data_IF_059965747163
#
_entry.id   IF_059965747163
#
_cell.length_a   1.000
_cell.length_b   1.000
_cell.length_c   1.000
_cell.angle_alpha   90.00
_cell.angle_beta   90.00
_cell.angle_gamma   90.00
#
_symmetry.space_group_name_H-M   'P 1'
#
loop_
_entity.id
_entity.type
_entity.pdbx_description
1 polymer ?
#
# COMPACT_ATOMS: atom_id res chain seq x y z
N UNK A 1 26.34 18.25 -51.04
CA UNK A 1 27.14 17.78 -50.37
C UNK A 1 27.67 19.32 -48.98
N UNK A 2 27.01 18.70 -47.91
CA UNK A 2 27.29 19.47 -46.42
C UNK A 2 27.95 18.89 -45.69
N UNK A 3 29.43 19.03 -46.04
CA UNK A 3 30.52 18.88 -44.93
C UNK A 3 30.17 19.33 -43.78
N UNK A 4 29.20 18.66 -43.16
CA UNK A 4 28.57 19.26 -41.68
C UNK A 4 30.04 18.55 -40.52
N UNK A 5 31.06 20.02 -40.88
CA UNK A 5 32.17 20.40 -39.96
C UNK A 5 31.78 19.97 -38.23
N UNK A 6 32.29 19.34 -37.67
CA UNK A 6 31.66 18.86 -36.40
C UNK A 6 32.81 19.15 -35.66
N UNK A 7 32.42 20.34 -35.20
CA UNK A 7 33.25 20.70 -34.12
C UNK A 7 34.10 19.91 -32.63
N UNK A 8 35.48 20.30 -32.50
CA UNK A 8 35.65 19.41 -31.82
C UNK A 8 35.26 20.14 -30.45
N UNK A 9 34.52 21.08 -30.03
CA UNK A 9 33.77 21.81 -28.66
C UNK A 9 32.35 21.07 -28.66
N UNK A 10 31.92 20.54 -29.86
CA UNK A 10 30.51 19.85 -29.81
C UNK A 10 30.38 18.65 -29.63
N UNK A 11 31.27 18.27 -30.08
CA UNK A 11 32.32 16.75 -30.08
C UNK A 11 32.08 16.14 -28.23
N UNK A 12 32.50 17.28 -27.87
CA UNK A 12 33.07 16.59 -26.08
C UNK A 12 31.32 17.08 -25.25
N UNK A 13 30.52 18.12 -26.18
CA UNK A 13 29.23 18.64 -25.54
C UNK A 13 28.33 17.36 -25.46
N UNK A 14 28.14 16.25 -26.96
CA UNK A 14 27.84 15.57 -27.41
C UNK A 14 28.15 13.88 -26.64
N UNK A 15 29.34 14.03 -26.02
CA UNK A 15 29.83 13.02 -24.99
C UNK A 15 29.29 12.98 -23.75
N UNK A 16 29.62 14.14 -23.10
CA UNK A 16 29.24 14.81 -21.89
C UNK A 16 27.45 14.33 -21.12
N UNK A 17 26.64 14.85 -22.66
CA UNK A 17 25.13 14.67 -22.80
C UNK A 17 25.08 12.99 -23.15
N UNK A 18 25.79 12.52 -23.59
CA UNK A 18 25.76 10.95 -23.72
C UNK A 18 25.86 10.27 -22.42
N UNK A 19 27.08 10.21 -22.26
CA UNK A 19 27.29 9.59 -20.85
C UNK A 19 26.43 10.58 -19.42
N UNK A 20 25.73 11.44 -19.88
CA UNK A 20 24.69 11.81 -18.76
C UNK A 20 23.55 11.16 -18.83
N UNK A 21 23.02 10.77 -20.27
CA UNK A 21 22.06 9.92 -20.11
C UNK A 21 21.91 8.70 -20.47
N UNK A 22 23.42 8.12 -20.58
CA UNK A 22 23.28 6.45 -19.78
C UNK A 22 23.59 6.45 -18.85
N UNK A 23 24.17 7.37 -18.20
CA UNK A 23 24.55 7.48 -16.48
C UNK A 23 22.87 7.96 -15.54
N UNK A 24 21.92 8.19 -16.69
CA UNK A 24 20.65 8.78 -16.03
C UNK A 24 19.63 7.74 -16.19
N UNK A 25 20.16 6.63 -17.76
CA UNK A 25 18.50 5.98 -18.26
C UNK A 25 19.30 4.60 -17.15
N UNK A 26 20.66 4.14 -17.19
CA UNK A 26 21.12 2.92 -17.15
C UNK A 26 21.84 2.85 -15.38
N UNK A 27 21.94 3.98 -14.96
CA UNK A 27 22.87 3.96 -13.74
C UNK A 27 21.70 4.61 -12.57
N UNK A 28 20.57 5.55 -13.47
CA UNK A 28 19.17 6.17 -12.38
C UNK A 28 18.74 5.44 -11.19
N UNK A 29 18.86 4.22 -11.46
CA UNK A 29 18.61 3.32 -10.13
C UNK A 29 19.40 2.81 -8.73
N UNK A 30 19.70 3.91 -8.87
CA UNK A 30 20.59 4.10 -7.55
C UNK A 30 21.17 5.23 -6.80
N UNK A 31 21.05 6.27 -7.46
CA UNK A 31 21.12 7.57 -6.93
C UNK A 31 20.33 8.87 -7.29
N UNK A 32 19.08 8.86 -6.50
CA UNK A 32 18.47 9.63 -5.82
C UNK A 32 17.78 10.03 -4.92
N UNK A 33 17.52 10.62 -3.46
CA UNK A 33 16.67 10.29 -2.68
C UNK A 33 17.09 9.87 -1.28
N UNK A 34 18.36 10.61 -0.93
CA UNK A 34 18.45 10.74 0.50
C UNK A 34 17.10 11.91 1.40
N UNK A 35 16.67 10.88 1.73
CA UNK A 35 15.37 11.74 2.39
C UNK A 35 14.03 10.91 2.32
N UNK A 36 13.54 9.32 1.98
CA UNK A 36 12.65 8.48 1.89
C UNK A 36 12.98 7.59 2.68
N UNK A 37 14.07 7.18 3.39
CA UNK A 37 14.33 5.66 4.33
C UNK A 37 13.76 5.25 5.28
N UNK A 38 12.97 5.70 5.54
CA UNK A 38 11.89 5.71 7.06
C UNK A 38 10.81 5.16 6.46
N UNK A 39 10.10 5.33 5.17
CA UNK A 39 8.82 4.50 5.17
C UNK A 39 8.63 2.80 4.83
N UNK A 40 9.80 2.59 3.81
CA UNK A 40 10.15 1.56 3.71
C UNK A 40 10.98 0.64 4.52
N UNK A 41 11.32 1.36 5.78
CA UNK A 41 12.18 0.13 6.70
C UNK A 41 10.87 -0.26 7.38
N UNK A 42 9.91 0.76 7.76
CA UNK A 42 8.36 0.05 8.21
C UNK A 42 7.65 -0.73 7.30
N UNK A 43 7.66 -0.79 6.15
CA UNK A 43 6.45 -1.76 5.68
C UNK A 43 7.84 -2.79 5.55
N UNK A 44 9.10 -3.13 5.30
CA UNK A 44 9.58 -3.95 5.48
C UNK A 44 9.52 -4.94 6.91
N UNK A 45 9.96 -4.05 7.82
CA UNK A 45 9.41 -4.90 9.52
C UNK A 45 7.93 -5.69 9.10
N UNK A 46 6.94 -4.84 8.92
CA UNK A 46 5.60 -5.44 8.76
C UNK A 46 5.67 -6.47 7.76
N UNK A 47 6.39 -6.98 6.78
CA UNK A 47 6.36 -7.96 5.79
C UNK A 47 7.12 -8.97 6.42
N UNK A 48 8.22 -8.36 7.14
CA UNK A 48 8.93 -10.02 7.48
C UNK A 48 8.15 -10.28 8.79
N UNK A 49 7.33 -9.45 9.26
CA UNK A 49 6.56 -10.17 10.65
C UNK A 49 5.35 -11.35 10.19
N UNK A 50 4.69 -10.87 9.06
CA UNK A 50 3.71 -11.77 8.44
C UNK A 50 4.37 -12.73 7.70
N UNK A 51 5.43 -12.85 7.26
CA UNK A 51 6.24 -13.86 6.97
C UNK A 51 7.06 -14.68 7.74
N UNK A 52 7.55 -14.32 9.26
CA UNK A 52 7.33 -15.07 10.57
C UNK A 52 6.58 -16.10 10.55
N UNK A 53 5.15 -14.95 10.87
CA UNK A 53 3.65 -16.21 11.33
C UNK A 53 3.49 -17.03 10.35
N UNK A 54 4.16 -16.99 8.75
CA UNK A 54 3.90 -18.23 8.05
C UNK A 54 4.56 -18.85 8.15
N UNK A 55 5.44 -18.66 8.30
CA UNK A 55 6.40 -19.90 8.77
C UNK A 55 6.86 -20.75 10.30
N UNK A 56 5.89 -19.75 11.00
CA UNK A 56 5.62 -20.18 12.29
C UNK A 56 4.35 -21.29 12.26
N UNK A 57 3.78 -21.16 11.42
CA UNK A 57 2.30 -21.95 11.57
C UNK A 57 2.91 -22.91 10.01
N UNK A 58 3.52 -23.28 9.90
CA UNK A 58 3.78 -24.41 8.79
C UNK A 58 5.37 -25.31 10.27
N UNK A 59 5.73 -25.00 10.98
CA UNK A 59 7.05 -25.08 11.75
C UNK A 59 6.81 -24.72 13.08
N UNK A 60 5.55 -24.91 13.83
CA UNK A 60 5.11 -24.53 15.15
C UNK A 60 6.38 -25.40 16.16
N UNK A 61 7.40 -26.19 15.74
CA UNK A 61 8.68 -26.37 16.25
C UNK A 61 9.58 -25.46 16.15
N UNK A 62 9.83 -24.60 15.19
CA UNK A 62 10.79 -23.73 14.88
C UNK A 62 10.60 -22.08 16.06
N UNK A 63 11.42 -22.01 17.13
CA UNK A 63 11.14 -20.77 17.89
C UNK A 63 11.13 -19.45 16.71
N UNK A 64 10.16 -18.50 17.00
CA UNK A 64 10.03 -17.34 16.68
C UNK A 64 11.09 -16.81 16.34
N UNK A 65 12.29 -16.35 17.17
CA UNK A 65 13.42 -15.32 17.08
C UNK A 65 14.30 -16.17 16.32
N UNK A 66 14.48 -17.51 16.18
CA UNK A 66 15.43 -17.84 14.78
C UNK A 66 14.66 -17.71 13.63
N UNK A 67 13.62 -17.81 13.23
CA UNK A 67 13.01 -17.35 11.70
C UNK A 67 13.19 -16.39 11.64
N UNK A 68 12.85 -15.17 12.48
CA UNK A 68 13.32 -13.70 12.27
C UNK A 68 14.85 -13.28 11.90
N UNK A 69 15.36 -14.05 12.96
CA UNK A 69 17.11 -13.53 11.91
C UNK A 69 17.91 -14.71 11.17
N UNK A 70 16.96 -15.76 11.12
CA UNK A 70 17.04 -16.06 9.14
C UNK A 70 16.60 -15.47 8.54
N UNK A 71 15.32 -15.05 8.57
CA UNK A 71 14.67 -13.90 7.43
C UNK A 71 16.02 -13.01 7.07
N UNK A 72 16.23 -12.22 8.65
CA UNK A 72 17.42 -11.24 8.20
C UNK A 72 18.32 -11.40 7.82
N UNK A 73 18.95 -12.40 7.83
CA UNK A 73 20.11 -12.41 6.96
C UNK A 73 19.63 -12.89 5.48
N UNK A 74 18.51 -14.05 5.26
CA UNK A 74 18.45 -14.24 3.69
C UNK A 74 17.62 -12.95 2.85
N UNK A 75 17.60 -11.65 3.47
CA UNK A 75 16.90 -10.62 2.92
C UNK A 75 15.35 -10.80 2.44
N UNK A 76 14.57 -11.72 3.37
CA UNK A 76 13.41 -11.97 3.66
C UNK A 76 12.89 -12.92 2.94
N UNK A 77 13.86 -14.07 2.53
CA UNK A 77 13.23 -14.89 2.03
C UNK A 77 12.56 -15.41 2.60
N UNK A 78 11.22 -16.11 2.29
CA UNK A 78 10.56 -17.38 3.05
C UNK A 78 10.85 -18.83 2.47
N UNK A 79 11.26 -18.59 1.17
CA UNK A 79 11.47 -20.16 0.72
C UNK A 79 12.87 -20.51 1.57
N UNK A 80 13.66 -20.12 1.25
CA UNK A 80 14.80 -20.17 1.70
C UNK A 80 14.99 -20.53 2.75
N UNK A 81 14.47 -19.71 4.00
CA UNK A 81 13.93 -20.14 4.96
C UNK A 81 13.51 -21.31 5.16
N UNK A 82 12.18 -22.12 4.56
CA UNK A 82 11.55 -23.20 4.58
C UNK A 82 12.65 -23.97 3.97
N UNK A 83 13.07 -23.94 2.80
CA UNK A 83 14.04 -25.40 2.78
C UNK A 83 14.81 -25.52 3.65
N UNK A 84 15.57 -24.81 4.47
CA UNK A 84 16.85 -25.13 5.28
C UNK A 84 16.19 -25.48 6.75
N UNK A 85 14.66 -25.45 6.78
CA UNK A 85 13.81 -26.09 8.08
C UNK A 85 14.13 -27.17 7.58
N UNK A 86 13.26 -27.60 6.49
CA UNK A 86 13.04 -29.05 5.91
C UNK A 86 14.47 -29.98 5.57
N UNK A 87 15.33 -29.41 5.36
CA UNK A 87 16.89 -29.82 5.07
C UNK A 87 17.41 -30.22 6.88
N UNK A 88 16.74 -30.74 7.43
CA UNK A 88 17.15 -30.88 8.79
C UNK A 88 18.26 -30.17 9.57
N UNK A 89 18.77 -29.22 8.74
CA UNK A 89 19.98 -28.48 9.70
C UNK A 89 19.47 -27.39 10.88
N UNK A 90 18.10 -27.19 10.75
CA UNK A 90 18.08 -26.09 11.73
C UNK A 90 17.93 -24.45 11.47
N UNK A 91 17.31 -24.04 12.14
CA UNK A 91 17.56 -22.55 12.14
C UNK A 91 19.06 -22.27 12.73
N UNK A 92 19.61 -21.33 12.68
CA UNK A 92 21.03 -20.59 13.40
C UNK A 92 20.38 -19.97 14.85
N UNK A 93 21.08 -20.68 15.72
CA UNK A 93 21.11 -19.98 16.82
C UNK A 93 21.04 -18.14 17.13
N UNK A 94 19.85 -17.24 17.14
CA UNK A 94 20.32 -16.06 16.95
C UNK A 94 20.86 -15.39 17.95
N UNK A 95 22.18 -14.73 18.20
CA UNK A 95 23.12 -14.12 19.32
C UNK A 95 22.14 -13.28 20.32
N UNK A 96 22.45 -13.04 21.77
CA UNK A 96 21.82 -12.85 22.68
C UNK A 96 21.74 -11.10 22.39
N UNK A 97 22.48 -10.93 21.53
CA UNK A 97 22.64 -9.29 21.48
C UNK A 97 21.15 -8.71 20.52
N UNK A 98 20.67 -9.95 19.66
CA UNK A 98 19.35 -9.80 18.57
C UNK A 98 18.15 -9.46 19.50
N UNK A 99 17.88 -8.10 19.49
CA UNK A 99 16.40 -7.82 20.09
C UNK A 99 15.60 -7.68 19.15
N UNK A 100 14.77 -8.59 18.95
CA UNK A 100 13.72 -8.31 17.89
C UNK A 100 12.95 -7.36 18.23
N UNK A 101 12.71 -6.11 17.13
CA UNK A 101 11.49 -5.31 17.29
C UNK A 101 10.03 -5.55 18.10
N UNK A 102 10.16 -4.83 19.73
CA UNK A 102 9.11 -5.19 20.38
C UNK A 102 8.00 -4.96 19.32
N UNK A 103 6.84 -6.28 19.31
CA UNK A 103 5.48 -5.45 18.44
C UNK A 103 4.77 -4.06 19.27
N UNK A 104 5.34 -2.91 18.80
CA UNK A 104 4.10 -1.85 19.16
C UNK A 104 3.11 -2.28 19.66
N UNK A 105 3.03 -1.98 20.96
CA UNK A 105 1.48 -2.59 21.87
C UNK A 105 0.11 -1.68 20.13
N UNK A 106 -0.35 -2.92 20.46
CA UNK A 106 -1.45 -2.79 19.03
C UNK A 106 -1.80 -1.78 19.89
N UNK A 107 -1.94 -0.25 19.77
CA UNK A 107 -2.63 0.73 19.89
C UNK A 107 -3.77 0.51 19.89
N UNK A 108 -4.46 0.05 20.73
CA UNK A 108 -6.06 -0.14 20.90
C UNK A 108 -6.49 1.17 19.53
N UNK A 109 -6.92 0.73 18.64
CA UNK A 109 -7.36 2.11 17.93
C UNK A 109 -8.67 2.41 18.74
N UNK A 110 -8.82 3.13 19.23
CA UNK A 110 -9.77 4.41 20.25
C UNK A 110 -9.92 4.99 19.05
N UNK A 111 -10.88 5.03 18.47
CA UNK A 111 -11.57 5.83 17.18
C UNK A 111 -11.72 6.94 18.26
N UNK A 112 -10.96 8.20 18.85
CA UNK A 112 -11.28 8.98 19.53
C UNK A 112 -11.77 9.71 18.15
N UNK A 113 -12.93 10.05 18.32
CA UNK A 113 -14.22 10.96 17.23
C UNK A 113 -13.45 12.24 17.61
N UNK A 114 -11.81 12.71 17.14
CA UNK A 114 -12.19 14.35 17.40
C UNK A 114 -12.12 14.29 15.83
N UNK A 115 -13.82 15.47 16.59
CA UNK A 115 -14.45 16.37 15.56
C UNK A 115 -13.58 17.63 15.57
N UNK A 116 -12.40 17.61 15.18
CA UNK A 116 -11.19 18.85 14.73
C UNK A 116 -11.68 18.51 12.96
N UNK A 117 -12.62 20.08 12.79
CA UNK A 117 -12.69 20.22 11.47
C UNK A 117 -11.58 20.43 10.64
N UNK A 118 -11.83 19.46 9.23
CA UNK A 118 -10.60 19.33 8.21
C UNK A 118 -10.27 20.45 7.66
N UNK A 119 -9.05 21.05 8.17
CA UNK A 119 -8.56 21.59 7.34
C UNK A 119 -8.34 21.44 5.90
N UNK A 120 -8.21 19.74 5.30
CA UNK A 120 -8.25 19.22 4.28
C UNK A 120 -8.97 19.30 3.49
N UNK A 121 -9.09 19.06 2.32
CA UNK A 121 -10.37 19.44 1.43
C UNK A 121 -10.67 18.22 1.19
N UNK A 122 -12.03 18.10 0.94
CA UNK A 122 -12.91 17.36 1.11
C UNK A 122 -12.79 16.17 0.18
N UNK A 123 -12.40 14.60 0.63
CA UNK A 123 -12.22 13.72 0.16
C UNK A 123 -12.88 13.80 -1.58
N UNK A 124 -14.27 13.83 -1.34
CA UNK A 124 -15.09 14.60 -2.74
C UNK A 124 -14.45 15.28 -3.69
N UNK A 125 -13.95 16.47 -3.26
CA UNK A 125 -13.19 17.58 -3.77
C UNK A 125 -11.88 17.41 -4.52
N UNK A 126 -11.35 16.27 -3.53
CA UNK A 126 -10.02 15.64 -3.22
C UNK A 126 -9.60 14.81 -5.08
N UNK A 127 -10.73 13.88 -5.29
CA UNK A 127 -10.65 12.88 -6.21
C UNK A 127 -11.36 13.55 -7.51
N UNK A 128 -12.52 14.32 -7.17
CA UNK A 128 -13.22 15.13 -8.43
C UNK A 128 -14.38 14.32 -8.51
N UNK A 129 -14.85 13.49 -7.27
CA UNK A 129 -15.98 12.96 -7.44
C UNK A 129 -17.73 13.64 -7.28
N UNK A 130 -18.05 14.91 -7.89
CA UNK A 130 -19.24 15.83 -7.67
C UNK A 130 -20.05 15.23 -9.22
N UNK A 131 -19.22 14.83 -9.64
CA UNK A 131 -20.03 14.87 -10.80
C UNK A 131 -21.08 13.19 -10.94
N UNK A 132 -20.18 12.44 -10.58
CA UNK A 132 -20.59 11.05 -10.11
C UNK A 132 -21.68 11.19 -8.95
N UNK A 133 -21.53 12.00 -7.98
CA UNK A 133 -22.95 11.98 -7.29
C UNK A 133 -24.16 12.90 -7.59
N UNK A 134 -23.88 13.58 -8.87
CA UNK A 134 -24.88 14.44 -9.36
C UNK A 134 -25.53 13.19 -10.43
N UNK A 135 -24.76 11.91 -10.83
CA UNK A 135 -25.32 11.03 -11.72
C UNK A 135 -26.13 10.23 -10.86
N UNK A 136 -25.74 9.86 -9.27
CA UNK A 136 -26.05 8.91 -8.16
C UNK A 136 -27.33 9.48 -7.48
N UNK A 137 -27.38 10.76 -7.47
CA UNK A 137 -28.97 11.25 -7.25
C UNK A 137 -30.04 11.51 -8.62
N UNK A 138 -29.09 11.64 -9.38
CA UNK A 138 -30.50 11.08 -10.56
C UNK A 138 -31.20 9.61 -10.30
N UNK A 139 -30.28 8.80 -10.24
CA UNK A 139 -30.46 7.39 -10.29
C UNK A 139 -30.72 6.87 -8.32
N UNK A 140 -30.72 7.90 -7.33
CA UNK A 140 -32.03 7.69 -6.65
C UNK A 140 -33.11 8.29 -6.37
N UNK A 141 -33.59 8.68 -7.38
CA UNK A 141 -34.76 9.10 -8.07
C UNK A 141 -35.80 7.90 -8.83
N UNK A 142 -34.93 6.86 -9.70
CA UNK A 142 -35.00 5.23 -9.72
C UNK A 142 -34.59 4.20 -9.11
N UNK A 143 -34.14 3.99 -7.97
CA UNK A 143 -33.47 2.90 -7.11
C UNK A 143 -34.35 2.50 -5.92
N UNK A 144 -36.03 2.65 -6.16
CA UNK A 144 -36.61 2.24 -4.94
C UNK A 144 -37.04 0.85 -5.31
N UNK A 145 -36.28 0.22 -6.52
CA UNK A 145 -36.64 -1.15 -6.92
C UNK A 145 -35.27 -2.20 -7.46
N UNK A 146 -34.32 -1.74 -6.82
CA UNK A 146 -33.39 -2.05 -7.17
C UNK A 146 -32.37 -3.05 -6.49
N UNK A 147 -33.06 -3.22 -5.40
CA UNK A 147 -31.98 -3.69 -4.21
C UNK A 147 -32.40 -5.28 -3.70
N UNK A 148 -31.81 -5.97 -4.62
CA UNK A 148 -31.66 -7.58 -4.47
C UNK A 148 -30.73 -8.17 -6.46
N UNK A 149 -29.74 -8.07 -6.29
CA UNK A 149 -28.46 -8.92 -7.56
C UNK A 149 -27.44 -8.05 -7.29
N UNK A 150 -26.24 -7.89 -6.22
CA UNK A 150 -25.36 -8.15 -6.60
C UNK A 150 -24.35 -8.49 -5.05
N UNK A 151 -25.15 -9.65 -4.61
CA UNK A 151 -24.26 -10.27 -4.06
C UNK A 151 -24.20 -12.12 -4.42
N UNK A 152 -23.42 -12.36 -5.74
CA UNK A 152 -23.08 -13.42 -6.06
C UNK A 152 -22.13 -13.29 -7.17
N UNK A 153 -20.66 -13.89 -7.12
CA UNK A 153 -20.09 -13.71 -7.96
C UNK A 153 -18.06 -13.56 -7.77
N UNK A 154 -17.42 -13.93 -7.17
CA UNK A 154 -16.42 -14.08 -7.10
C UNK A 154 -15.23 -12.23 -6.49
N UNK A 155 -14.62 -12.70 -5.28
CA UNK A 155 -13.91 -11.79 -4.68
C UNK A 155 -12.65 -11.44 -5.61
N UNK A 156 -13.08 -10.19 -6.34
CA UNK A 156 -11.94 -9.34 -7.46
C UNK A 156 -10.67 -9.62 -7.08
N UNK A 157 -10.42 -10.52 -7.94
CA UNK A 157 -9.12 -11.27 -8.10
C UNK A 157 -8.48 -10.11 -8.65
N UNK A 158 -6.82 -9.42 -7.60
CA UNK A 158 -6.09 -9.00 -7.84
C UNK A 158 -5.45 -9.62 -9.32
N UNK A 159 -5.98 -8.08 -10.16
CA UNK A 159 -4.89 -8.23 -11.38
C UNK A 159 -3.81 -8.49 -11.57
N UNK A 160 -3.36 -8.90 -12.58
CA UNK A 160 -1.75 -9.01 -12.67
C UNK A 160 -1.53 -8.10 -13.23
N UNK A 161 -1.96 -7.11 -14.35
CA UNK A 161 -2.21 -5.81 -15.05
C UNK A 161 -1.99 -5.05 -14.41
N UNK A 162 -0.94 -3.85 -13.88
CA UNK A 162 -0.72 -3.09 -13.25
C UNK A 162 -2.01 -1.54 -12.96
N UNK A 163 -2.31 -1.21 -14.53
CA UNK A 163 -3.42 -0.56 -15.23
C UNK A 163 -4.70 -1.39 -14.10
N UNK A 164 -5.28 -2.07 -14.88
CA UNK A 164 -6.56 -2.72 -13.75
C UNK A 164 -6.49 -2.73 -12.61
N UNK A 165 -5.48 -2.92 -12.13
CA UNK A 165 -5.39 -2.98 -10.48
C UNK A 165 -5.71 -1.56 -9.59
N UNK A 166 -5.10 -0.84 -10.58
CA UNK A 166 -5.07 0.78 -10.30
C UNK A 166 -6.59 1.19 -10.51
N UNK A 167 -7.12 0.76 -11.68
CA UNK A 167 -8.94 1.15 -11.62
C UNK A 167 -9.71 0.33 -10.65
N UNK A 168 -9.46 -0.62 -10.42
CA UNK A 168 -9.90 -1.83 -9.47
C UNK A 168 -9.70 -0.73 -8.21
N UNK A 169 -8.62 -0.66 -7.35
CA UNK A 169 -8.65 0.31 -6.07
C UNK A 169 -8.46 1.52 -5.82
N UNK A 170 -8.88 2.23 -6.93
CA UNK A 170 -9.83 3.20 -7.30
C UNK A 170 -10.79 3.12 -7.28
N UNK A 171 -12.11 2.37 -7.63
CA UNK A 171 -13.27 1.91 -7.68
C UNK A 171 -13.26 1.73 -6.50
N UNK A 172 -13.06 0.95 -6.07
CA UNK A 172 -13.39 0.71 -4.47
C UNK A 172 -13.23 1.72 -3.44
N UNK A 173 -12.24 2.61 -3.77
CA UNK A 173 -11.95 3.38 -2.93
C UNK A 173 -13.12 4.68 -2.80
N UNK A 174 -13.44 4.91 -4.08
CA UNK A 174 -15.01 5.55 -4.56
C UNK A 174 -15.65 5.40 -3.99
N UNK A 175 -16.20 3.77 -4.10
CA UNK A 175 -17.49 3.10 -3.53
C UNK A 175 -17.63 3.31 -1.96
N UNK A 176 -16.64 3.18 -1.28
CA UNK A 176 -16.22 3.11 0.44
C UNK A 176 -16.51 4.43 0.62
N UNK A 177 -16.04 5.75 0.11
CA UNK A 177 -15.82 6.78 0.21
C UNK A 177 -17.49 7.45 0.40
N UNK A 178 -17.95 6.77 -0.67
CA UNK A 178 -19.65 6.89 -0.88
C UNK A 178 -20.59 6.44 0.01
N UNK A 179 -20.54 5.35 0.63
CA UNK A 179 -20.37 4.29 0.89
C UNK A 179 -20.92 5.23 2.45
N UNK A 180 -19.90 5.47 2.86
CA UNK A 180 -19.18 5.76 4.57
C UNK A 180 -20.00 7.07 4.42
N UNK A 181 -20.11 7.83 3.37
CA UNK A 181 -21.05 9.47 3.54
C UNK A 181 -22.59 8.85 3.83
N UNK A 182 -22.94 8.30 2.78
CA UNK A 182 -24.62 7.38 2.97
C UNK A 182 -24.84 7.18 4.62
N UNK A 183 -23.73 6.47 5.16
CA UNK A 183 -23.73 5.74 6.14
C UNK A 183 -23.31 6.92 7.57
N UNK A 184 -22.77 8.11 7.19
CA UNK A 184 -22.94 9.26 8.12
C UNK A 184 -24.20 9.97 8.09
N UNK A 185 -24.64 10.01 6.91
CA UNK A 185 -25.71 11.01 7.05
C UNK A 185 -26.98 10.32 7.10
N UNK A 186 -27.26 8.61 7.10
CA UNK A 186 -28.37 8.40 7.79
C UNK A 186 -28.34 8.07 9.22
N UNK A 187 -26.95 7.91 10.20
CA UNK A 187 -26.49 8.49 11.48
C UNK A 187 -27.20 9.55 11.98
N UNK A 188 -26.34 10.78 11.42
CA UNK A 188 -26.94 11.99 11.66
C UNK A 188 -28.45 12.76 11.68
N UNK A 189 -28.96 11.68 10.71
CA UNK A 189 -30.88 11.74 10.57
C UNK A 189 -31.31 11.01 11.78
N UNK A 190 -30.69 9.98 12.16
CA UNK A 190 -31.20 9.10 13.14
C UNK A 190 -31.10 9.65 15.27
N UNK A 191 -29.60 10.34 14.92
CA UNK A 191 -29.62 10.99 16.12
C UNK A 191 -30.35 12.39 16.24
N UNK A 192 -30.27 13.58 15.00
CA UNK A 192 -31.77 14.25 15.19
C UNK A 192 -32.97 14.12 15.87
N UNK A 193 -33.55 12.61 14.88
CA UNK A 193 -34.69 12.30 15.60
C UNK A 193 -34.86 11.59 16.86
N UNK A 194 -33.63 11.32 17.36
CA UNK A 194 -33.66 11.01 19.08
C UNK A 194 -33.32 12.13 19.83
N UNK A 195 -33.05 12.91 19.54
CA UNK A 195 -32.50 14.56 20.33
C UNK A 195 -33.75 15.39 20.45
N UNK A 196 -34.83 15.02 19.74
CA UNK A 196 -35.44 16.35 19.40
C UNK A 196 -36.98 15.63 20.10
N UNK A 197 -36.72 14.64 20.65
CA UNK A 197 -38.02 13.62 22.12
C UNK A 197 -37.35 14.22 23.69
N UNK A 198 -36.90 15.06 23.78
CA UNK A 198 -36.55 15.20 25.21
C UNK A 198 -37.31 16.49 25.76
#
# INVERSE_FOLDING_TARGET
MSDQTVNLPQLLIIILVGAFAVRYLFFSGSSNGSSGSNRNSASNVRAREADVERIQQMFPQVPRRSIMWDLQRNGGNVVATTERILSGRGLEVPPQSFQPPLPAPAAASSTSIQSSKPTQPDLITRYNLKAKLAEEQAEKREAEERESKQKQGGGAAWSSNKNERQALLQKRREEMILAARRKMEARVAKEVEQGGSG
#
